data_IF_088333609143
#
_entry.id   IF_088333609143
#
_cell.length_a   1.000
_cell.length_b   1.000
_cell.length_c   1.000
_cell.angle_alpha   90.00
_cell.angle_beta   90.00
_cell.angle_gamma   90.00
#
_symmetry.space_group_name_H-M   'P 1'
#
loop_
_entity.id
_entity.type
_entity.pdbx_description
1 polymer ?
#
# COMPACT_ATOMS: atom_id res chain seq x y z
N UNK A 1 -29.99 -30.59 -67.11
CA UNK A 1 -29.66 -28.76 -66.04
C UNK A 1 -30.62 -28.30 -65.55
N UNK A 2 -31.72 -29.33 -64.42
CA UNK A 2 -32.64 -28.82 -63.92
C UNK A 2 -32.27 -28.83 -62.08
N UNK A 3 -31.49 -30.24 -62.21
CA UNK A 3 -30.61 -30.82 -61.01
C UNK A 3 -29.80 -29.19 -60.56
N UNK A 4 -28.83 -28.99 -60.91
CA UNK A 4 -27.97 -28.00 -60.40
C UNK A 4 -28.72 -26.28 -59.66
N UNK A 5 -29.10 -26.30 -60.74
CA UNK A 5 -30.41 -25.04 -60.62
C UNK A 5 -31.38 -25.42 -59.13
N UNK A 6 -31.22 -26.51 -58.59
CA UNK A 6 -32.17 -26.81 -57.74
C UNK A 6 -31.29 -26.98 -56.47
N UNK A 7 -29.89 -27.44 -56.37
CA UNK A 7 -29.14 -27.75 -55.53
C UNK A 7 -27.98 -26.34 -55.30
N UNK A 8 -28.44 -25.59 -55.90
CA UNK A 8 -27.51 -24.53 -56.11
C UNK A 8 -27.20 -23.35 -54.81
N UNK A 9 -28.73 -23.66 -53.94
CA UNK A 9 -28.75 -22.90 -52.75
C UNK A 9 -28.25 -23.92 -51.35
N UNK A 10 -28.30 -24.97 -52.24
CA UNK A 10 -27.39 -25.88 -50.97
C UNK A 10 -26.17 -26.29 -50.88
N UNK A 11 -25.42 -25.30 -52.33
CA UNK A 11 -23.82 -25.45 -52.61
C UNK A 11 -23.54 -24.07 -52.11
N UNK A 12 -24.28 -23.07 -51.94
CA UNK A 12 -24.24 -22.20 -51.56
C UNK A 12 -23.79 -21.72 -49.87
N UNK A 13 -25.08 -22.56 -49.40
CA UNK A 13 -24.92 -22.67 -48.04
C UNK A 13 -23.92 -23.49 -47.73
N UNK A 14 -23.64 -24.23 -48.28
CA UNK A 14 -22.28 -25.19 -47.99
C UNK A 14 -20.85 -24.17 -48.11
N UNK A 15 -20.75 -23.46 -49.16
CA UNK A 15 -19.63 -22.23 -49.20
C UNK A 15 -19.31 -21.51 -48.00
N UNK A 16 -20.72 -21.33 -47.75
CA UNK A 16 -20.94 -19.68 -46.88
C UNK A 16 -20.46 -20.43 -45.41
N UNK A 17 -20.92 -21.54 -44.99
CA UNK A 17 -20.59 -22.36 -43.59
C UNK A 17 -19.01 -22.47 -43.43
N UNK A 18 -18.42 -22.92 -44.46
CA UNK A 18 -16.94 -23.80 -44.59
C UNK A 18 -16.08 -22.65 -44.93
N UNK A 19 -16.40 -21.22 -45.59
CA UNK A 19 -15.70 -19.85 -45.56
C UNK A 19 -15.98 -19.56 -43.82
N UNK A 20 -17.04 -19.33 -43.06
CA UNK A 20 -17.39 -18.93 -41.76
C UNK A 20 -16.11 -19.64 -40.96
N UNK A 21 -16.22 -20.89 -41.11
CA UNK A 21 -15.35 -21.91 -40.70
C UNK A 21 -13.48 -21.62 -40.78
N UNK A 22 -13.09 -21.40 -41.78
CA UNK A 22 -12.01 -20.75 -42.21
C UNK A 22 -11.44 -19.79 -41.75
N UNK A 23 -12.85 -18.47 -41.81
CA UNK A 23 -11.76 -17.37 -41.75
C UNK A 23 -12.39 -17.53 -39.81
N UNK A 24 -12.74 -17.98 -38.86
CA UNK A 24 -12.58 -18.09 -37.36
C UNK A 24 -11.26 -19.18 -37.51
N UNK A 25 -10.87 -19.89 -37.96
CA UNK A 25 -9.61 -20.49 -37.83
C UNK A 25 -8.65 -19.53 -37.99
N UNK A 26 -8.26 -19.07 -39.05
CA UNK A 26 -7.04 -18.09 -39.30
C UNK A 26 -6.97 -17.05 -38.08
N UNK A 27 -8.50 -16.43 -38.04
CA UNK A 27 -8.75 -15.45 -36.65
C UNK A 27 -7.58 -15.87 -35.39
N UNK A 28 -7.92 -17.40 -34.90
CA UNK A 28 -7.04 -17.88 -34.02
C UNK A 28 -5.49 -17.78 -33.66
N UNK A 29 -5.25 -18.49 -35.21
CA UNK A 29 -3.83 -18.40 -35.48
C UNK A 29 -2.78 -17.13 -35.37
N UNK A 30 -3.83 -15.86 -35.30
CA UNK A 30 -3.06 -14.87 -35.30
C UNK A 30 -3.17 -14.08 -33.59
N UNK A 31 -3.43 -14.51 -32.47
CA UNK A 31 -3.97 -14.44 -31.29
C UNK A 31 -2.67 -15.20 -30.55
N UNK A 32 -2.60 -16.49 -30.66
CA UNK A 32 -1.34 -17.42 -30.05
C UNK A 32 0.53 -16.93 -31.27
N UNK A 33 0.36 -15.86 -31.65
CA UNK A 33 1.54 -14.98 -31.62
C UNK A 33 1.58 -13.71 -31.48
N UNK A 34 1.18 -13.57 -29.82
CA UNK A 34 1.71 -12.05 -29.00
C UNK A 34 3.29 -13.22 -28.44
N UNK A 35 3.61 -12.78 -29.18
CA UNK A 35 5.49 -13.12 -28.26
C UNK A 35 5.70 -12.07 -26.90
N UNK A 36 5.45 -12.88 -25.99
CA UNK A 36 5.36 -12.14 -24.49
C UNK A 36 6.89 -11.08 -24.80
N UNK A 37 6.76 -10.26 -24.74
CA UNK A 37 7.55 -8.93 -24.51
C UNK A 37 7.14 -8.96 -23.13
N UNK A 38 8.50 -9.47 -22.77
CA UNK A 38 8.95 -9.40 -21.02
C UNK A 38 9.13 -7.73 -20.74
N UNK A 39 8.84 -7.29 -19.65
CA UNK A 39 8.80 -6.16 -19.70
C UNK A 39 10.21 -5.95 -18.83
N UNK A 40 11.25 -5.31 -19.25
CA UNK A 40 12.56 -5.61 -19.00
C UNK A 40 12.78 -4.04 -17.92
N UNK A 41 12.25 -4.69 -17.01
CA UNK A 41 12.19 -3.70 -15.37
C UNK A 41 14.04 -3.85 -15.52
N UNK A 42 14.44 -2.15 -15.07
CA UNK A 42 15.94 -2.49 -14.48
C UNK A 42 16.00 -2.84 -13.38
N UNK A 43 17.08 -4.20 -13.39
CA UNK A 43 17.10 -4.97 -12.12
C UNK A 43 18.18 -3.86 -11.17
N UNK A 44 18.03 -2.87 -10.38
CA UNK A 44 17.76 -2.74 -9.31
C UNK A 44 18.88 -3.09 -8.87
N UNK A 45 20.16 -3.50 -9.02
CA UNK A 45 21.12 -4.29 -8.14
C UNK A 45 21.43 -3.87 -6.69
N UNK A 46 21.12 -3.84 -5.58
CA UNK A 46 21.35 -3.00 -4.21
C UNK A 46 23.01 -3.21 -3.67
N UNK A 47 23.95 -2.53 -4.13
CA UNK A 47 25.30 -2.60 -3.99
C UNK A 47 25.14 -2.45 -2.40
N UNK A 48 25.14 -3.14 -1.44
CA UNK A 48 25.51 -3.35 -0.07
C UNK A 48 26.84 -1.92 0.27
N UNK A 49 26.67 -0.50 0.59
CA UNK A 49 27.79 0.29 0.37
C UNK A 49 28.71 -0.95 2.34
N UNK A 50 30.10 -0.64 1.76
CA UNK A 50 30.97 -1.43 2.63
C UNK A 50 30.73 -0.57 3.86
N UNK A 51 30.81 -0.89 5.70
CA UNK A 51 31.28 0.14 6.48
C UNK A 51 32.29 1.16 6.80
N UNK A 52 32.30 1.77 5.57
CA UNK A 52 33.10 2.60 5.59
C UNK A 52 32.98 4.34 6.56
N UNK A 53 32.81 3.96 7.99
CA UNK A 53 32.41 4.99 9.07
C UNK A 53 32.91 4.74 10.05
N UNK A 54 34.46 4.62 10.46
CA UNK A 54 34.80 4.32 11.87
C UNK A 54 35.28 5.68 12.43
N UNK A 55 34.64 6.16 12.87
CA UNK A 55 34.77 7.25 13.99
C UNK A 55 35.88 7.25 15.16
N UNK A 56 37.36 7.64 14.55
CA UNK A 56 37.92 7.20 15.57
C UNK A 56 38.22 8.80 16.64
N UNK A 57 37.87 8.87 18.03
CA UNK A 57 38.05 10.27 18.69
C UNK A 57 39.50 9.95 19.60
N UNK A 58 40.05 10.71 19.48
CA UNK A 58 41.68 10.84 20.26
C UNK A 58 41.01 12.01 21.99
N UNK A 59 40.97 11.18 23.00
CA UNK A 59 41.21 11.98 24.06
C UNK A 59 41.97 12.65 24.72
N UNK A 60 42.70 13.54 24.47
CA UNK A 60 43.59 14.64 24.70
C UNK A 60 43.29 14.69 26.55
N UNK A 61 44.34 13.96 27.05
CA UNK A 61 44.83 13.98 28.51
C UNK A 61 45.18 15.22 28.85
N UNK A 62 44.57 16.00 29.67
CA UNK A 62 44.82 17.46 30.39
C UNK A 62 46.16 17.24 31.17
N UNK A 63 47.08 18.11 30.38
CA UNK A 63 47.81 18.37 31.68
C UNK A 63 47.97 19.01 32.61
N UNK A 64 48.38 18.61 34.08
CA UNK A 64 48.18 19.37 35.17
C UNK A 64 48.40 20.90 35.02
N UNK A 65 48.13 21.38 35.11
CA UNK A 65 48.86 23.09 35.04
C UNK A 65 48.67 22.97 36.72
N UNK A 66 49.75 23.94 37.35
CA UNK A 66 50.04 24.41 38.68
C UNK A 66 48.88 25.08 39.20
N UNK A 67 47.79 24.94 40.19
CA UNK A 67 46.67 25.75 40.40
C UNK A 67 47.06 26.34 41.28
N UNK A 68 46.79 27.80 40.73
CA UNK A 68 46.90 29.19 41.66
C UNK A 68 46.19 29.33 43.01
N UNK A 69 46.92 29.51 44.19
CA UNK A 69 46.10 29.77 45.48
C UNK A 69 44.51 30.02 44.87
N UNK A 70 43.29 29.71 45.61
CA UNK A 70 42.19 30.59 45.54
C UNK A 70 41.64 32.14 46.62
N UNK A 71 41.74 32.75 45.52
CA UNK A 71 41.12 33.82 45.88
C UNK A 71 39.77 33.37 46.53
N UNK A 72 39.33 34.08 47.55
CA UNK A 72 38.18 34.02 48.39
C UNK A 72 36.83 34.53 47.30
N UNK A 73 36.11 33.76 46.34
CA UNK A 73 35.23 34.10 45.06
C UNK A 73 33.94 34.35 46.21
N UNK A 74 33.11 35.11 46.06
CA UNK A 74 32.42 35.25 46.65
C UNK A 74 30.95 34.42 46.60
N UNK A 75 30.35 33.90 47.62
CA UNK A 75 29.71 32.74 47.58
C UNK A 75 28.68 32.83 46.44
N UNK A 76 28.25 32.33 45.26
CA UNK A 76 27.33 32.64 44.51
C UNK A 76 25.64 32.66 45.34
N UNK A 77 25.32 33.44 45.53
CA UNK A 77 23.95 33.71 45.81
C UNK A 77 22.90 33.18 45.48
N UNK A 78 22.24 32.05 45.84
CA UNK A 78 21.17 30.95 45.17
C UNK A 78 20.27 31.38 44.38
N UNK A 79 20.31 31.23 42.93
CA UNK A 79 19.63 31.16 42.11
C UNK A 79 18.50 30.96 42.50
N UNK A 80 17.19 31.71 42.34
CA UNK A 80 15.82 31.50 43.27
C UNK A 80 15.41 30.57 42.04
N UNK A 81 15.10 29.45 42.61
CA UNK A 81 14.18 28.52 41.48
C UNK A 81 12.99 29.29 41.11
N UNK A 82 11.86 28.54 40.54
CA UNK A 82 10.61 29.24 39.94
C UNK A 82 9.43 29.05 40.91
N UNK A 83 8.79 30.26 41.19
CA UNK A 83 8.21 30.96 42.45
C UNK A 83 9.10 31.51 43.23
N UNK A 84 10.46 31.39 43.41
CA UNK A 84 11.31 32.24 44.00
C UNK A 84 11.24 33.85 44.13
N UNK A 85 11.78 34.26 44.93
CA UNK A 85 11.28 35.72 44.84
C UNK A 85 12.67 36.79 44.18
N UNK A 86 12.00 37.27 43.42
CA UNK A 86 12.86 38.33 42.42
C UNK A 86 12.57 39.94 42.75
N UNK A 87 13.77 40.35 42.66
CA UNK A 87 13.36 42.06 42.29
C UNK A 87 13.79 42.50 40.74
N UNK A 88 14.27 42.46 40.50
CA UNK A 88 14.37 41.72 38.75
C UNK A 88 14.72 40.56 37.99
N UNK A 89 14.65 40.51 36.59
CA UNK A 89 14.55 39.50 35.80
C UNK A 89 15.77 39.14 36.02
N UNK A 90 17.31 40.23 36.00
CA UNK A 90 18.04 38.99 36.02
C UNK A 90 18.66 37.67 37.41
N UNK A 91 17.48 38.22 38.17
CA UNK A 91 17.40 37.33 39.42
C UNK A 91 16.96 36.36 38.83
N UNK A 92 16.52 35.68 38.43
CA UNK A 92 15.61 34.88 37.66
C UNK A 92 16.33 34.00 36.99
N UNK A 93 15.84 32.36 36.49
CA UNK A 93 16.58 31.12 35.73
C UNK A 93 16.10 31.97 34.40
N UNK A 94 17.22 30.93 33.62
CA UNK A 94 16.51 31.33 32.21
C UNK A 94 14.99 30.95 31.80
N UNK A 95 14.62 31.49 31.02
CA UNK A 95 13.13 31.72 30.61
C UNK A 95 12.17 31.97 31.30
N UNK A 96 12.38 32.19 32.54
CA UNK A 96 11.79 33.15 33.21
C UNK A 96 11.44 34.65 33.36
N UNK A 97 10.79 35.19 34.01
CA UNK A 97 10.16 36.55 34.13
C UNK A 97 9.88 37.13 35.52
N UNK A 98 10.61 37.91 35.96
CA UNK A 98 10.18 38.68 37.19
C UNK A 98 8.35 39.19 37.48
N UNK A 99 7.52 38.51 37.50
CA UNK A 99 6.27 39.14 37.98
C UNK A 99 5.83 38.94 39.41
N UNK A 100 5.32 40.20 39.52
CA UNK A 100 4.30 40.05 41.34
C UNK A 100 5.26 39.25 41.94
N UNK A 101 6.65 40.07 41.80
CA UNK A 101 7.86 39.77 43.02
C UNK A 101 8.44 38.41 43.14
N UNK A 102 7.77 37.63 42.02
CA UNK A 102 8.29 36.43 41.78
C UNK A 102 8.37 35.71 41.06
N UNK A 103 9.61 34.86 40.67
CA UNK A 103 10.69 34.20 39.13
C UNK A 103 8.95 33.13 38.74
N UNK A 104 8.40 33.75 37.22
CA UNK A 104 7.61 32.71 36.63
C UNK A 104 7.66 32.51 35.30
N UNK A 105 7.39 31.89 34.40
CA UNK A 105 7.98 31.26 33.15
C UNK A 105 7.40 32.12 32.42
N UNK A 106 8.56 32.68 30.99
CA UNK A 106 8.03 33.94 30.70
C UNK A 106 6.77 33.29 29.30
N UNK A 107 6.89 32.33 29.12
CA UNK A 107 5.74 31.31 28.39
C UNK A 107 4.33 31.54 28.57
N UNK A 108 3.94 31.61 30.73
CA UNK A 108 2.91 31.76 30.92
C UNK A 108 2.28 33.44 31.23
N UNK A 109 3.16 34.13 30.95
CA UNK A 109 2.18 35.37 30.61
C UNK A 109 2.45 36.00 29.06
N UNK A 110 1.98 34.74 28.45
CA UNK A 110 1.28 34.71 27.27
C UNK A 110 -0.23 34.74 26.88
N UNK A 111 -0.78 35.71 26.06
CA UNK A 111 -2.50 34.55 26.07
C UNK A 111 -2.20 33.63 25.44
N UNK A 112 -3.42 32.77 25.23
CA UNK A 112 -3.50 31.58 24.75
C UNK A 112 -2.68 30.18 25.45
N UNK A 113 -2.00 30.66 26.38
CA UNK A 113 -1.47 29.59 27.78
C UNK A 113 -2.20 29.54 28.56
N UNK A 114 -2.09 27.97 28.69
CA UNK A 114 -2.69 27.81 30.41
C UNK A 114 -1.28 27.03 31.31
N UNK A 115 -1.45 27.80 32.07
CA UNK A 115 -0.07 27.50 33.29
C UNK A 115 -1.14 27.27 34.48
N UNK A 116 -0.23 26.36 35.95
CA UNK A 116 -0.80 26.09 37.18
C UNK A 116 -0.40 27.62 37.33
N UNK A 117 -1.16 27.46 38.71
CA UNK A 117 -1.60 28.57 39.46
C UNK A 117 -0.11 29.49 40.31
N UNK A 118 1.12 28.44 40.08
CA UNK A 118 2.70 28.91 40.82
C UNK A 118 3.09 29.57 39.16
N UNK A 119 2.41 29.43 38.10
CA UNK A 119 3.21 29.77 36.45
C UNK A 119 4.90 29.57 36.21
N UNK A 120 4.64 28.69 37.07
CA UNK A 120 6.18 27.38 36.82
C UNK A 120 6.25 26.50 35.76
N UNK A 121 5.26 25.64 35.97
CA UNK A 121 4.97 24.51 34.89
C UNK A 121 3.28 25.22 33.96
N UNK A 122 3.72 24.71 32.12
CA UNK A 122 2.86 24.70 31.55
C UNK A 122 1.93 23.72 32.04
N UNK A 123 1.03 23.91 32.07
CA UNK A 123 -0.42 22.49 31.89
C UNK A 123 -0.86 22.47 30.42
N UNK A 124 -0.24 21.46 29.90
CA UNK A 124 -1.02 21.25 28.56
C UNK A 124 -2.21 20.50 29.05
N UNK A 125 -3.38 20.84 28.03
CA UNK A 125 -4.12 19.68 28.09
C UNK A 125 -4.03 18.52 27.92
N UNK A 126 -4.18 17.80 28.64
CA UNK A 126 -4.28 16.22 28.11
C UNK A 126 -4.98 16.35 27.17
N UNK A 127 -4.43 15.43 25.96
CA UNK A 127 -5.26 15.39 24.79
C UNK A 127 -6.32 14.20 25.03
N UNK A 128 -7.36 14.69 25.50
CA UNK A 128 -8.70 13.99 25.98
C UNK A 128 -8.69 12.67 24.51
N UNK A 129 -7.97 11.49 25.48
CA UNK A 129 -8.48 10.40 23.97
C UNK A 129 -9.24 10.41 23.07
N UNK A 130 -9.28 10.92 21.75
CA UNK A 130 -10.21 10.79 20.99
C UNK A 130 -10.53 9.71 20.50
N UNK A 131 -12.14 9.45 21.29
CA UNK A 131 -12.66 8.06 21.31
C UNK A 131 -12.34 7.76 20.05
N UNK A 132 -11.96 6.12 20.31
CA UNK A 132 -11.12 5.34 18.99
C UNK A 132 -12.37 4.79 18.48
N UNK A 133 -12.64 5.40 17.25
CA UNK A 133 -14.00 5.26 16.34
C UNK A 133 -13.77 3.96 16.03
N UNK A 134 -14.52 2.78 16.53
CA UNK A 134 -14.28 1.79 16.01
C UNK A 134 -15.15 2.03 14.30
N UNK A 135 -14.26 2.10 13.33
CA UNK A 135 -15.11 1.93 12.47
C UNK A 135 -15.50 1.19 11.54
N UNK A 136 -16.51 1.75 10.96
CA UNK A 136 -17.85 1.07 10.59
C UNK A 136 -16.80 0.00 9.39
N UNK A 137 -17.62 -1.70 9.12
CA UNK A 137 -17.48 -2.15 9.24
C UNK A 137 -18.02 -2.16 7.40
N UNK A 138 -17.46 -3.18 6.76
CA UNK A 138 -18.69 -3.24 5.75
C UNK A 138 -19.43 -3.20 5.68
N UNK A 139 -20.64 -2.19 4.61
CA UNK A 139 -21.94 -2.40 4.69
C UNK A 139 -22.37 -1.73 5.90
N UNK A 140 -21.77 -0.90 6.81
CA UNK A 140 -22.05 -0.05 7.84
C UNK A 140 -22.49 0.94 7.51
N UNK A 141 -23.21 1.95 7.84
CA UNK A 141 -23.30 3.45 8.12
C UNK A 141 -22.24 4.24 8.26
N UNK A 142 -22.13 5.25 7.13
CA UNK A 142 -20.96 6.44 7.58
C UNK A 142 -21.49 7.78 7.00
N UNK A 143 -20.56 8.85 7.39
CA UNK A 143 -21.10 10.00 6.73
C UNK A 143 -20.16 10.26 6.19
N UNK A 144 -18.47 9.91 6.31
CA UNK A 144 -17.37 10.44 5.29
C UNK A 144 -16.56 9.10 5.49
N UNK A 145 -15.50 9.34 4.30
CA UNK A 145 -14.65 8.27 3.89
C UNK A 145 -13.54 7.84 5.46
N UNK A 146 -13.72 8.43 6.16
CA UNK A 146 -12.43 8.19 7.31
C UNK A 146 -13.52 7.30 8.69
N UNK A 147 -14.76 7.20 8.47
CA UNK A 147 -15.94 6.55 9.48
C UNK A 147 -15.80 5.29 9.05
N UNK A 148 -15.04 5.03 8.18
CA UNK A 148 -15.06 3.27 7.62
C UNK A 148 -13.53 2.87 7.84
N UNK A 149 -13.81 1.77 7.72
CA UNK A 149 -12.55 0.72 8.14
C UNK A 149 -11.23 0.89 6.93
N UNK A 150 -10.35 0.78 7.23
CA UNK A 150 -8.85 1.00 5.95
C UNK A 150 -9.51 0.09 4.69
N UNK A 151 -9.56 1.12 4.16
CA UNK A 151 -9.51 0.57 2.81
C UNK A 151 -10.87 0.70 2.48
N UNK A 152 -12.33 1.07 2.58
CA UNK A 152 -13.56 1.40 2.23
C UNK A 152 -13.66 2.69 2.32
N UNK A 153 -14.45 2.87 1.36
CA UNK A 153 -15.03 4.29 1.07
C UNK A 153 -16.21 4.29 1.21
N UNK A 154 -16.72 5.71 1.75
CA UNK A 154 -18.70 6.19 2.13
C UNK A 154 -19.07 6.01 0.90
N UNK A 155 -20.29 5.25 0.36
CA UNK A 155 -20.69 5.58 -0.50
C UNK A 155 -22.16 5.34 -0.40
N UNK A 156 -23.33 6.31 -0.76
CA UNK A 156 -24.45 5.73 -0.47
C UNK A 156 -24.33 5.79 1.01
N UNK A 157 -24.43 6.46 2.05
CA UNK A 157 -24.30 6.44 3.22
C UNK A 157 -23.51 4.88 3.52
N UNK A 158 -23.48 4.07 2.96
CA UNK A 158 -22.69 3.01 3.38
C UNK A 158 -21.14 2.82 3.20
N UNK A 159 -20.35 1.83 3.89
CA UNK A 159 -19.08 2.00 3.55
C UNK A 159 -18.55 0.40 2.94
N UNK A 160 -18.35 0.74 1.47
CA UNK A 160 -17.98 0.28 0.16
C UNK A 160 -16.63 -0.16 -0.39
N UNK A 161 -16.30 -1.00 -0.82
CA UNK A 161 -15.12 -1.50 -1.37
C UNK A 161 -15.06 -0.88 -2.71
N UNK A 162 -13.65 0.76 -3.03
CA UNK A 162 -13.87 1.38 -4.15
C UNK A 162 -13.53 0.16 -5.17
N UNK A 163 -12.96 -0.71 -5.05
CA UNK A 163 -12.52 -1.60 -6.50
C UNK A 163 -14.19 -2.38 -6.48
N UNK A 164 -15.45 -2.38 -6.11
CA UNK A 164 -16.42 -3.00 -6.50
C UNK A 164 -17.84 -2.11 -5.15
N UNK A 165 -18.21 -1.15 -5.75
CA UNK A 165 -18.93 -0.26 -5.42
C UNK A 165 -20.43 -0.61 -4.97
N UNK A 166 -20.34 -2.00 -6.16
CA UNK A 166 -21.84 -2.23 -6.47
C UNK A 166 -22.07 -3.88 -5.19
N UNK A 167 -21.21 -4.11 -4.84
CA UNK A 167 -20.95 -5.64 -4.07
C UNK A 167 -21.04 -4.93 -2.45
N UNK A 168 -22.71 -5.59 -2.15
CA UNK A 168 -22.82 -4.94 -0.55
C UNK A 168 -21.89 -6.00 0.64
N UNK A 169 -21.39 -7.28 -0.29
CA UNK A 169 -20.11 -7.77 0.76
C UNK A 169 -19.09 -7.10 1.13
N UNK A 170 -18.62 -6.11 0.63
CA UNK A 170 -17.08 -5.59 0.40
C UNK A 170 -16.76 -6.43 -0.68
N UNK A 171 -16.67 -7.59 -0.60
CA UNK A 171 -15.55 -8.94 -1.45
C UNK A 171 -15.71 -8.40 -2.97
N UNK A 172 -14.52 -7.72 -3.34
CA UNK A 172 -14.62 -7.72 -4.84
C UNK A 172 -14.45 -9.67 -5.38
N UNK A 173 -15.67 -9.71 -6.41
CA UNK A 173 -14.60 -11.24 -7.00
C UNK A 173 -13.42 -11.10 -7.22
N UNK A 174 -12.38 -11.47 -6.69
CA UNK A 174 -11.09 -11.66 -7.32
C UNK A 174 -11.18 -12.54 -8.64
N UNK A 175 -11.60 -11.65 -9.91
CA UNK A 175 -11.12 -12.85 -10.61
C UNK A 175 -9.68 -12.94 -10.59
N UNK A 176 -9.60 -14.27 -10.08
CA UNK A 176 -8.38 -14.86 -9.62
C UNK A 176 -6.98 -14.53 -10.03
N UNK A 177 -6.54 -13.28 -9.72
CA UNK A 177 -5.41 -12.69 -10.17
C UNK A 177 -4.22 -13.83 -9.38
N UNK A 178 -3.57 -14.76 -10.63
CA UNK A 178 -2.80 -16.09 -10.17
C UNK A 178 -1.95 -15.53 -8.79
N UNK A 179 -2.14 -16.45 -8.34
CA UNK A 179 -1.33 -16.05 -6.55
C UNK A 179 -0.21 -16.83 -7.45
N UNK A 180 1.26 -16.65 -6.79
CA UNK A 180 2.48 -17.09 -7.41
C UNK A 180 2.40 -18.45 -6.28
N UNK A 181 2.01 -19.24 -7.07
CA UNK A 181 2.63 -20.74 -6.59
C UNK A 181 3.92 -20.06 -5.90
N UNK A 182 4.68 -20.68 -5.27
CA UNK A 182 5.86 -20.68 -4.56
C UNK A 182 6.05 -21.66 -6.17
N UNK A 183 7.35 -21.34 -6.87
CA UNK A 183 7.56 -22.51 -7.45
C UNK A 183 8.80 -23.26 -7.25
N UNK A 184 9.22 -24.21 -6.72
CA UNK A 184 9.99 -24.94 -6.33
C UNK A 184 10.88 -25.12 -6.71
N UNK A 185 12.21 -24.90 -6.67
CA UNK A 185 13.62 -24.83 -7.95
C UNK A 185 13.35 -25.91 -8.58
N UNK A 186 13.81 -25.45 -9.93
CA UNK A 186 14.23 -26.79 -11.06
C UNK A 186 14.47 -28.24 -10.77
N UNK A 187 14.56 -28.96 -10.43
CA UNK A 187 15.24 -30.43 -10.51
C UNK A 187 15.21 -30.75 -12.36
N UNK A 188 16.72 -30.82 -12.65
CA UNK A 188 16.69 -31.40 -13.96
C UNK A 188 16.28 -31.75 -14.19
N UNK A 189 15.54 -31.81 -15.65
CA UNK A 189 15.08 -33.07 -16.24
C UNK A 189 15.54 -33.28 -17.74
N UNK A 190 15.62 -34.33 -17.28
CA UNK A 190 16.50 -35.24 -18.87
C UNK A 190 15.42 -35.57 -19.90
N UNK A 191 15.17 -35.31 -20.97
CA UNK A 191 14.85 -35.12 -22.06
C UNK A 191 14.05 -36.78 -22.64
N UNK A 192 12.62 -37.48 -22.09
CA UNK A 192 12.45 -38.16 -22.12
C UNK A 192 12.07 -38.03 -23.49
N UNK A 193 12.20 -39.18 -24.50
CA UNK A 193 11.57 -39.08 -25.73
C UNK A 193 9.84 -39.90 -25.68
N UNK A 194 8.94 -38.95 -26.35
CA UNK A 194 7.41 -39.92 -26.61
C UNK A 194 6.72 -40.34 -25.38
N UNK A 195 5.55 -39.55 -26.03
CA UNK A 195 3.81 -40.16 -26.54
C UNK A 195 3.00 -38.93 -26.84
N UNK A 196 2.65 -39.68 -27.95
CA UNK A 196 1.32 -39.55 -27.87
C UNK A 196 0.53 -37.99 -27.76
N UNK A 197 -0.64 -36.99 -28.45
CA UNK A 197 -1.75 -36.47 -27.53
C UNK A 197 -3.03 -37.00 -27.52
N UNK A 198 -3.55 -36.76 -26.35
CA UNK A 198 -5.00 -36.86 -26.28
C UNK A 198 -5.82 -36.28 -25.12
N UNK A 199 -6.21 -35.40 -26.06
CA UNK A 199 -7.85 -34.78 -25.49
C UNK A 199 -8.62 -34.51 -26.95
N UNK A 200 -9.08 -35.48 -27.55
CA UNK A 200 -10.22 -35.83 -28.40
C UNK A 200 -10.75 -36.55 -27.82
N UNK A 201 -12.16 -35.10 -27.31
CA UNK A 201 -13.24 -35.67 -26.72
C UNK A 201 -13.69 -33.92 -25.74
N UNK A 202 -15.16 -33.51 -26.40
CA UNK A 202 -16.52 -34.70 -26.76
C UNK A 202 -17.17 -34.04 -27.03
N UNK A 203 -16.62 -32.81 -29.01
CA UNK A 203 -17.97 -31.89 -29.93
C UNK A 203 -17.83 -32.23 -30.57
N UNK A 204 -17.00 -33.56 -31.94
CA UNK A 204 -17.24 -33.69 -32.98
C UNK A 204 -18.47 -34.69 -33.16
N UNK A 205 -18.44 -35.50 -32.42
CA UNK A 205 -19.84 -36.48 -32.61
C UNK A 205 -21.06 -36.21 -32.84
N UNK A 206 -21.28 -35.10 -32.22
CA UNK A 206 -22.92 -34.73 -31.92
C UNK A 206 -23.03 -33.82 -33.63
N UNK A 207 -21.72 -32.82 -34.15
CA UNK A 207 -22.38 -32.43 -35.50
C UNK A 207 -22.50 -33.62 -36.65
N UNK A 208 -21.49 -34.41 -36.65
CA UNK A 208 -21.23 -35.31 -37.85
C UNK A 208 -22.27 -36.49 -38.09
N UNK A 209 -22.78 -37.17 -37.06
CA UNK A 209 -23.82 -38.01 -36.84
C UNK A 209 -25.24 -37.02 -37.34
N UNK A 210 -25.23 -36.15 -36.98
CA UNK A 210 -26.29 -35.31 -37.31
C UNK A 210 -26.64 -35.04 -38.47
N UNK A 211 -25.55 -34.60 -39.48
CA UNK A 211 -25.04 -34.74 -40.94
C UNK A 211 -25.44 -35.88 -41.57
N UNK A 212 -24.91 -36.67 -40.93
CA UNK A 212 -25.21 -37.83 -41.87
C UNK A 212 -26.35 -38.36 -41.73
N UNK A 213 -27.44 -38.43 -40.89
CA UNK A 213 -28.71 -38.65 -40.01
C UNK A 213 -29.42 -38.15 -41.70
N UNK A 214 -29.54 -36.74 -41.78
CA UNK A 214 -30.06 -35.81 -42.63
C UNK A 214 -29.80 -36.32 -43.90
N UNK A 215 -28.34 -36.32 -44.39
CA UNK A 215 -28.50 -36.88 -45.74
C UNK A 215 -29.01 -38.50 -45.99
N UNK A 216 -29.09 -39.49 -44.87
CA UNK A 216 -29.78 -40.59 -45.28
C UNK A 216 -31.12 -40.27 -45.41
N UNK A 217 -32.13 -39.43 -45.25
CA UNK A 217 -33.07 -39.33 -45.20
C UNK A 217 -33.58 -38.26 -46.36
N UNK A 218 -32.79 -37.67 -47.16
CA UNK A 218 -33.24 -37.28 -48.63
C UNK A 218 -33.15 -37.91 -49.52
#
# INVERSE_FOLDING_TARGET
>A
MNFLKKYWYMIFVLLLTVGLGVMVFLTSGKLTTTKPVAPTVPQVTPKAAEPACTLTFTIATPTPTPTATPTPTPTPTPNPTCGGSCGSNGQCPTDHTCSGDKCVLSACLQSGVTCSTDKCTRIYPTPTPTPSQVRASCNNTCSVNTDCASGLVCLDSACRNPSCTEKTNCQCDVAAGTTPIPTAPPTPKVPVAGIGPSVLGASVIGGGLLLLLLVLAL
#
